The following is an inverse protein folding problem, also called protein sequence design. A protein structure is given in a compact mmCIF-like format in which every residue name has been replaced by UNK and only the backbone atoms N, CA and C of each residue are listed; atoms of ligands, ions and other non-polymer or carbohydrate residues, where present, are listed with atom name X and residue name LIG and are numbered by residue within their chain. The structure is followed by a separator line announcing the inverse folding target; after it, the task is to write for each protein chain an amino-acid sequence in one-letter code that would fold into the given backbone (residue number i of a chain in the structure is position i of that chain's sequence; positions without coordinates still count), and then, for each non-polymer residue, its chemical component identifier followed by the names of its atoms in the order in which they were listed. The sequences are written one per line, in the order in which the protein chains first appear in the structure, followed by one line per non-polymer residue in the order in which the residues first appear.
data_IF_674148741063
#
_entry.id   IF_674148741063
#
_cell.length_a   1.000
_cell.length_b   1.000
_cell.length_c   1.000
_cell.angle_alpha   90.00
_cell.angle_beta   90.00
_cell.angle_gamma   90.00
#
_symmetry.space_group_name_H-M   'P 1'
#
loop_
_entity.id
_entity.type
_entity.pdbx_description
1 polymer ?
#
# COMPACT_ATOMS: atom_id res chain seq x y z
N UNK A 1 -15.66 7.09 -21.21
CA UNK A 1 -14.96 5.88 -21.15
C UNK A 1 -13.61 6.11 -21.45
N UNK A 2 -13.11 6.95 -22.11
CA UNK A 2 -11.42 7.64 -22.52
C UNK A 2 -11.29 8.17 -21.69
N UNK A 3 -11.59 8.87 -20.57
CA UNK A 3 -11.09 9.67 -19.69
C UNK A 3 -10.67 9.56 -18.49
N UNK A 4 -11.21 8.39 -18.01
CA UNK A 4 -10.71 7.79 -17.15
C UNK A 4 -9.86 6.32 -17.19
N UNK A 5 -9.85 6.05 -18.58
CA UNK A 5 -8.29 5.34 -19.30
C UNK A 5 -7.04 6.45 -18.97
N UNK A 6 -7.15 7.57 -19.52
CA UNK A 6 -6.40 8.72 -19.47
C UNK A 6 -5.79 9.03 -18.12
N UNK A 7 -7.12 9.33 -17.28
CA UNK A 7 -6.71 9.57 -15.64
C UNK A 7 -5.94 8.58 -15.55
N UNK A 8 -6.09 7.64 -15.74
CA UNK A 8 -5.61 5.50 -15.05
C UNK A 8 -4.47 5.58 -15.34
N UNK A 9 -3.89 5.95 -16.51
CA UNK A 9 -2.49 6.26 -17.31
C UNK A 9 -1.94 7.22 -16.67
N UNK A 10 -2.38 8.33 -16.42
CA UNK A 10 -1.50 9.06 -15.79
C UNK A 10 -1.26 9.08 -14.23
N UNK A 11 -2.10 8.90 -13.63
CA UNK A 11 -1.80 8.65 -11.75
C UNK A 11 -0.64 7.28 -12.05
N UNK A 12 -0.91 6.03 -12.81
CA UNK A 12 0.18 5.00 -13.39
C UNK A 12 1.86 5.38 -13.24
N UNK A 13 2.06 6.72 -14.45
CA UNK A 13 3.03 6.92 -14.54
C UNK A 13 3.77 7.87 -13.78
N UNK A 14 3.14 8.60 -13.22
CA UNK A 14 3.47 9.53 -11.76
C UNK A 14 3.73 8.63 -10.40
N UNK A 15 3.25 7.53 -10.47
CA UNK A 15 3.29 6.75 -9.22
C UNK A 15 4.75 6.15 -9.19
N UNK A 16 5.04 4.90 -10.55
CA UNK A 16 5.91 4.46 -11.09
C UNK A 16 7.21 5.56 -10.78
N UNK A 17 7.02 6.68 -11.63
CA UNK A 17 7.71 7.54 -11.82
C UNK A 17 9.15 7.99 -10.63
N UNK A 18 8.21 7.93 -9.16
CA UNK A 18 8.66 8.36 -7.95
C UNK A 18 9.63 7.22 -7.22
N UNK A 19 9.27 6.05 -7.54
CA UNK A 19 9.40 4.77 -7.25
C UNK A 19 9.79 3.65 -8.29
N UNK A 20 10.38 3.43 -9.44
CA UNK A 20 10.58 2.82 -10.38
C UNK A 20 10.50 0.96 -9.59
N UNK A 21 9.50 0.50 -10.34
CA UNK A 21 9.77 -1.14 -10.14
C UNK A 21 8.83 -1.48 -8.63
N UNK A 22 8.45 -0.65 -8.01
CA UNK A 22 7.77 -0.77 -6.61
C UNK A 22 6.92 -1.51 -6.56
N UNK A 23 5.48 -1.04 -7.28
CA UNK A 23 4.24 -1.33 -7.16
C UNK A 23 3.73 -2.20 -7.73
N UNK A 24 2.89 -3.19 -7.26
CA UNK A 24 2.47 -4.21 -7.46
C UNK A 24 0.61 -4.29 -7.68
N UNK A 25 0.27 -5.57 -8.37
CA UNK A 25 -1.30 -5.45 -8.24
C UNK A 25 -1.91 -6.26 -7.13
N UNK A 26 -3.18 -5.64 -6.80
CA UNK A 26 -3.64 -6.43 -5.26
C UNK A 26 -5.03 -7.33 -6.27
N UNK A 27 -5.89 -7.68 -5.08
CA UNK A 27 -6.85 -8.50 -5.80
C UNK A 27 -7.67 -7.27 -6.26
N UNK A 28 -7.87 -6.37 -6.27
CA UNK A 28 -8.75 -5.12 -6.84
C UNK A 28 -8.00 -4.57 -7.91
N UNK A 29 -8.82 -4.29 -9.31
CA UNK A 29 -8.19 -3.85 -10.29
C UNK A 29 -7.54 -2.62 -10.88
N UNK A 30 -8.46 -2.14 -9.81
CA UNK A 30 -8.04 -0.54 -8.92
C UNK A 30 -7.25 -0.27 -8.18
N UNK A 31 -6.26 -1.30 -7.56
CA UNK A 31 -5.49 -0.48 -6.63
C UNK A 31 -4.19 -1.25 -6.82
N UNK A 32 -3.39 -0.22 -6.46
CA UNK A 32 -1.67 -0.91 -6.61
C UNK A 32 -1.34 -0.44 -5.65
N UNK A 33 -0.28 -1.23 -4.82
CA UNK A 33 0.83 -0.65 -3.40
C UNK A 33 1.95 -1.06 -3.44
N UNK A 34 2.73 -0.57 -2.89
CA UNK A 34 4.26 -1.34 -2.83
C UNK A 34 4.34 -2.49 -2.72
N UNK A 35 5.21 -3.23 -2.67
CA UNK A 35 5.54 -4.16 -2.55
C UNK A 35 6.24 -4.49 -1.44
N UNK A 36 6.17 -5.49 -0.66
CA UNK A 36 6.78 -5.64 0.37
C UNK A 36 8.03 -6.48 0.62
N UNK A 37 9.26 -6.39 1.59
CA UNK A 37 10.05 -7.54 1.81
C UNK A 37 8.91 -8.69 2.14
N UNK A 38 9.72 -9.87 1.21
CA UNK A 38 9.30 -11.25 2.18
C UNK A 38 9.34 -11.59 3.10
N UNK A 39 10.23 -11.42 4.12
CA UNK A 39 10.83 -11.51 5.72
C UNK A 39 11.20 -10.17 5.86
N UNK A 40 10.69 -9.34 7.02
CA UNK A 40 11.02 -8.61 7.77
C UNK A 40 11.00 -8.77 9.21
N UNK A 41 12.23 -7.77 9.95
CA UNK A 41 12.31 -7.77 11.17
C UNK A 41 10.91 -7.16 11.69
N UNK A 42 10.51 -7.65 12.64
CA UNK A 42 9.38 -6.89 13.67
C UNK A 42 9.71 -5.85 14.36
N UNK A 43 8.78 -4.59 14.32
CA UNK A 43 8.92 -3.04 14.95
C UNK A 43 10.20 -2.36 14.16
N UNK A 44 10.64 -3.12 13.24
CA UNK A 44 11.82 -2.48 12.31
C UNK A 44 11.08 -1.27 10.97
N UNK A 45 11.46 -0.25 10.69
CA UNK A 45 11.11 0.21 9.89
C UNK A 45 11.03 -0.19 8.07
N UNK A 46 10.32 0.04 7.36
CA UNK A 46 10.37 -0.45 5.91
C UNK A 46 11.16 0.02 5.24
N UNK A 47 12.33 -0.36 3.96
CA UNK A 47 13.53 0.04 3.61
C UNK A 47 12.70 1.09 2.51
N UNK A 48 11.25 1.45 2.03
CA UNK A 48 10.18 2.72 1.54
C UNK A 48 8.97 2.48 1.96
N UNK A 49 8.70 3.56 1.94
CA UNK A 49 7.85 4.01 2.62
C UNK A 49 6.22 3.21 1.74
N UNK A 50 5.32 2.22 2.37
CA UNK A 50 3.96 1.72 1.73
C UNK A 50 3.59 2.74 0.68
N UNK A 51 2.78 2.54 -0.07
CA UNK A 51 1.99 3.31 -0.76
C UNK A 51 0.90 2.63 -1.23
N UNK A 52 -0.37 2.97 -1.22
CA UNK A 52 -1.65 2.41 -2.15
C UNK A 52 -1.95 3.84 -3.12
N UNK A 53 -2.22 3.22 -4.36
CA UNK A 53 -2.78 3.76 -5.39
C UNK A 53 -3.96 3.66 -5.98
N UNK A 54 -4.50 4.47 -6.25
CA UNK A 54 -6.03 4.30 -6.84
C UNK A 54 -5.92 4.52 -8.50
N UNK A 55 -5.95 3.97 -9.51
CA UNK A 55 -5.81 3.98 -10.94
C UNK A 55 -7.81 4.53 -10.91
N UNK A 56 -8.71 4.66 -10.05
CA UNK A 56 -10.07 5.41 -10.49
C UNK A 56 -10.24 6.42 -9.26
N UNK A 57 -11.00 7.72 -9.74
CA UNK A 57 -11.11 8.96 -8.71
C UNK A 57 -11.42 8.06 -7.03
N UNK A 58 -10.42 8.55 -5.89
CA UNK A 58 -10.79 8.43 -4.77
C UNK A 58 -10.90 9.92 -4.36
N UNK A 59 -11.97 10.38 -3.22
CA UNK A 59 -11.37 11.76 -2.93
C UNK A 59 -10.65 12.25 -2.00
N UNK A 60 -10.05 13.11 -2.16
CA UNK A 60 -8.87 13.76 -1.21
C UNK A 60 -9.23 13.86 0.43
N UNK A 61 -8.33 13.39 1.24
CA UNK A 61 -8.98 13.11 2.34
C UNK A 61 -9.54 11.99 3.10
N UNK A 62 -9.57 10.83 1.89
CA UNK A 62 -10.19 9.67 2.07
C UNK A 62 -9.10 9.27 2.90
N UNK A 63 -9.99 8.34 3.95
CA UNK A 63 -8.33 7.99 5.47
C UNK A 63 -8.47 6.06 4.53
N UNK A 64 -7.04 5.68 4.56
CA UNK A 64 -6.71 4.53 4.46
C UNK A 64 -6.14 3.66 5.48
N UNK A 65 -6.78 2.40 5.59
CA UNK A 65 -6.27 1.90 6.66
C UNK A 65 -5.65 0.15 6.50
N UNK A 66 -4.62 -0.02 6.70
CA UNK A 66 -4.25 -1.39 6.55
C UNK A 66 -4.33 -2.51 7.83
N UNK A 67 -4.63 -3.47 7.25
CA UNK A 67 -4.56 -4.48 8.40
C UNK A 67 -3.61 -5.74 7.61
N UNK A 68 -3.01 -6.98 8.62
CA UNK A 68 -2.56 -7.39 8.64
C UNK A 68 -2.73 -9.09 9.06
N UNK A 69 -2.81 -10.13 9.10
CA UNK A 69 -2.74 -11.42 9.36
C UNK A 69 -3.09 -12.84 8.49
N UNK A 70 -2.71 -13.76 8.80
CA UNK A 70 -2.90 -14.95 8.36
C UNK A 70 -4.13 -16.15 9.24
N UNK A 71 -3.78 -17.28 9.00
CA UNK A 71 -4.56 -18.32 9.05
C UNK A 71 -4.22 -18.40 11.25
N UNK A 72 -3.44 -18.69 11.00
CA UNK A 72 -2.65 -18.95 12.58
C UNK A 72 -3.15 -17.50 13.73
N UNK A 73 -3.00 -16.41 12.91
CA UNK A 73 -2.78 -14.76 13.68
C UNK A 73 -3.53 -13.96 12.71
N UNK A 74 -5.16 -14.13 13.17
CA UNK A 74 -5.96 -13.20 11.92
C UNK A 74 -5.97 -11.76 12.21
N UNK A 75 -5.10 -11.29 13.03
CA UNK A 75 -4.75 -10.11 13.17
C UNK A 75 -3.60 -9.99 13.99
N UNK A 76 -2.54 -9.34 13.17
CA UNK A 76 -1.48 -8.69 13.67
C UNK A 76 -1.48 -6.88 14.18
N UNK A 77 -0.53 -6.45 15.28
CA UNK A 77 -0.66 -5.12 15.43
C UNK A 77 0.50 -4.60 14.74
N UNK A 78 0.02 -3.39 13.71
CA UNK A 78 0.75 -2.77 13.20
C UNK A 78 0.69 -1.10 13.95
N UNK A 79 2.41 -0.45 13.28
CA UNK A 79 2.43 0.99 13.46
C UNK A 79 1.97 1.83 12.54
N UNK A 80 1.92 2.54 12.49
CA UNK A 80 0.95 4.04 11.24
C UNK A 80 0.63 3.43 10.11
N UNK A 81 -0.58 2.43 10.71
CA UNK A 81 -1.14 1.45 9.42
C UNK A 81 -2.49 2.38 9.02
N UNK A 82 -2.50 3.82 8.99
CA UNK A 82 -3.39 4.64 8.47
C UNK A 82 -2.37 5.80 7.79
N UNK A 83 -3.27 6.07 6.75
CA UNK A 83 -2.58 7.27 5.77
C UNK A 83 -3.84 7.72 5.15
N UNK A 84 -3.67 8.79 4.68
CA UNK A 84 -4.79 9.98 3.74
C UNK A 84 -4.89 9.57 2.58
N UNK A 85 -5.22 9.26 1.43
CA UNK A 85 -5.95 9.49 -0.01
C UNK A 85 -5.41 10.73 -0.49
N UNK A 86 -4.17 11.41 -1.05
CA UNK A 86 -4.12 12.54 -1.40
C UNK A 86 -3.76 12.09 -2.87
N UNK A 87 -4.20 13.22 -4.03
CA UNK A 87 -4.12 12.76 -5.43
C UNK A 87 -3.92 11.01 -5.54
N UNK A 88 -5.12 10.58 -5.53
CA UNK A 88 -4.81 9.45 -6.03
C UNK A 88 -3.75 8.19 -4.80
N UNK A 89 -2.98 9.11 -4.25
CA UNK A 89 -1.73 7.99 -3.56
C UNK A 89 -2.15 7.82 -1.45
N UNK A 90 -2.12 7.08 -0.86
CA UNK A 90 -1.80 6.67 0.37
C UNK A 90 -0.86 6.21 0.49
N UNK A 91 -0.31 7.63 1.29
CA UNK A 91 1.78 6.98 1.89
C UNK A 91 1.30 6.82 3.10
N UNK A 92 2.18 5.96 3.56
CA UNK A 92 2.15 5.46 4.83
C UNK A 92 3.25 5.68 5.36
N UNK A 93 3.54 6.74 6.56
CA UNK A 93 4.90 7.34 6.68
C UNK A 93 5.14 5.87 7.96
N UNK A 94 6.88 5.41 7.78
CA UNK A 94 7.17 4.48 8.95
C UNK A 94 5.55 3.48 9.70
N UNK A 95 5.46 2.53 8.35
CA UNK A 95 4.66 1.31 8.62
C UNK A 95 5.53 0.33 9.32
N UNK A 96 5.04 0.03 10.12
CA UNK A 96 5.51 -0.74 10.88
C UNK A 96 4.73 -2.30 11.16
N UNK A 97 5.28 -3.63 11.10
CA UNK A 97 4.71 -4.67 11.71
C UNK A 97 5.47 -5.10 12.89
N UNK A 98 4.24 -5.36 13.90
CA UNK A 98 4.62 -5.51 15.12
C UNK A 98 4.57 -7.11 15.61
N UNK A 99 3.65 -7.36 15.47
CA UNK A 99 2.94 -8.98 15.35
C UNK A 99 4.36 -9.64 14.64
N UNK A 100 4.65 -10.97 14.98
CA UNK A 100 5.07 -11.94 14.17
C UNK A 100 4.38 -12.73 13.29
N UNK A 101 4.53 -13.51 11.97
CA UNK A 101 3.75 -13.84 11.42
C UNK A 101 3.36 -15.46 11.74
N UNK A 102 4.37 -16.20 12.55
CA UNK A 102 4.55 -17.32 12.79
C UNK A 102 5.98 -18.21 12.39
N UNK A 103 6.05 -19.83 12.06
CA UNK A 103 7.31 -20.19 11.56
C UNK A 103 6.98 -20.49 10.76
N UNK A 104 7.59 -20.21 9.09
CA UNK A 104 7.06 -20.70 7.67
C UNK A 104 5.97 -19.98 7.16
N UNK A 105 5.43 -18.74 7.60
CA UNK A 105 4.27 -17.48 7.46
C UNK A 105 4.89 -16.51 7.57
#
# INVERSE_FOLDING_TARGET
MSDIMLAAEYTLRRALHEHAGDLVVTGSPHLLCSSLPKHWRSNKSLPTPFRVVSLVPVPDGTRVVLSAGNEERPFAELKNAVAVMQNQEARFNDLRFLGRSGRGE
#
